data_IF_954693733012
#
_entry.id   IF_954693733012
#
_cell.length_a   1.000
_cell.length_b   1.000
_cell.length_c   1.000
_cell.angle_alpha   90.00
_cell.angle_beta   90.00
_cell.angle_gamma   90.00
#
_symmetry.space_group_name_H-M   'P 1'
#
loop_
_entity.id
_entity.type
_entity.pdbx_description
1 polymer ?
#
# COMPACT_ATOMS: atom_id res chain seq x y z
N UNK A 1 26.35 -26.29 10.34
CA UNK A 1 25.96 -24.98 10.38
C UNK A 1 24.48 -25.01 10.30
N UNK A 2 23.83 -25.53 9.49
CA UNK A 2 22.48 -25.94 9.04
C UNK A 2 21.41 -26.14 9.85
N UNK A 3 22.04 -27.06 10.51
CA UNK A 3 21.43 -27.69 12.06
C UNK A 3 20.86 -26.76 13.13
N UNK A 4 22.36 -25.72 13.04
CA UNK A 4 22.40 -24.57 14.22
C UNK A 4 21.55 -23.54 13.67
N UNK A 5 21.16 -23.06 12.38
CA UNK A 5 20.66 -22.17 12.02
C UNK A 5 18.97 -22.88 12.12
N UNK A 6 18.70 -24.01 11.27
CA UNK A 6 17.36 -24.30 11.61
C UNK A 6 17.03 -24.52 12.94
N UNK A 7 17.51 -24.99 13.89
CA UNK A 7 17.25 -24.84 15.79
C UNK A 7 16.99 -23.47 16.24
N UNK A 8 17.77 -22.77 15.72
CA UNK A 8 17.64 -21.46 16.37
C UNK A 8 16.17 -20.51 15.53
N UNK A 9 15.70 -20.84 14.28
CA UNK A 9 14.60 -20.46 13.50
C UNK A 9 13.67 -20.86 14.17
N UNK A 10 13.69 -22.55 14.49
CA UNK A 10 12.94 -23.11 14.88
C UNK A 10 12.37 -22.31 16.76
N UNK A 11 13.06 -22.32 17.44
CA UNK A 11 13.36 -21.89 19.00
C UNK A 11 12.55 -20.47 18.45
N UNK A 12 13.12 -19.72 17.76
CA UNK A 12 12.53 -18.12 18.11
C UNK A 12 11.16 -17.44 17.22
N UNK A 13 11.25 -18.69 16.18
CA UNK A 13 10.23 -18.02 15.32
C UNK A 13 9.13 -18.92 15.17
N UNK A 14 9.45 -20.42 14.78
CA UNK A 14 8.48 -21.49 14.32
C UNK A 14 7.74 -21.94 15.85
N UNK A 15 8.31 -21.89 17.07
CA UNK A 15 7.92 -22.77 18.05
C UNK A 15 6.83 -21.38 18.84
N UNK A 16 7.67 -19.77 19.22
CA UNK A 16 6.55 -18.84 19.46
C UNK A 16 5.76 -18.72 18.74
N UNK A 17 5.54 -18.61 17.27
CA UNK A 17 4.37 -18.24 16.43
C UNK A 17 3.40 -19.71 16.40
N UNK A 18 3.56 -21.13 16.60
CA UNK A 18 2.92 -22.20 17.01
C UNK A 18 2.37 -22.23 18.46
N UNK A 19 2.98 -21.61 19.15
CA UNK A 19 2.75 -21.80 20.85
C UNK A 19 2.03 -20.45 21.47
N UNK A 20 1.62 -19.57 20.12
CA UNK A 20 0.80 -18.33 20.54
C UNK A 20 -0.70 -18.54 20.37
N UNK A 21 -0.89 -18.57 21.67
CA UNK A 21 -2.47 -18.10 21.74
C UNK A 21 -2.73 -16.82 21.81
N UNK A 22 -2.39 -16.25 20.63
CA UNK A 22 -2.57 -14.61 20.86
C UNK A 22 -4.15 -14.28 21.11
N UNK A 23 -4.98 -13.22 21.86
CA UNK A 23 -6.22 -13.63 21.71
C UNK A 23 -6.86 -13.31 20.43
N UNK A 24 -7.86 -13.68 19.66
CA UNK A 24 -8.43 -13.71 19.03
C UNK A 24 -9.28 -12.04 18.40
N UNK A 25 -9.47 -11.43 19.38
CA UNK A 25 -9.44 -9.96 19.16
C UNK A 25 -7.82 -9.28 18.85
N UNK A 26 -6.64 -9.72 19.08
CA UNK A 26 -5.46 -9.04 18.50
C UNK A 26 -5.20 -9.33 17.45
N UNK A 27 -5.57 -10.52 16.71
CA UNK A 27 -5.36 -11.33 15.21
C UNK A 27 -6.43 -10.98 14.65
N UNK A 28 -7.53 -11.07 15.22
CA UNK A 28 -8.61 -9.80 13.92
C UNK A 28 -8.42 -8.67 13.61
N UNK A 29 -7.97 -7.57 14.74
CA UNK A 29 -7.28 -6.53 15.10
C UNK A 29 -6.22 -6.07 13.85
N UNK A 30 -5.20 -6.91 14.21
CA UNK A 30 -4.28 -6.81 12.84
C UNK A 30 -4.22 -6.86 11.63
N UNK A 31 -5.32 -8.55 11.49
CA UNK A 31 -5.68 -8.44 10.01
C UNK A 31 -6.60 -7.26 9.31
N UNK A 32 -7.31 -6.65 10.17
CA UNK A 32 -8.11 -5.14 9.80
C UNK A 32 -7.06 -4.28 9.42
N UNK A 33 -5.67 -3.81 10.34
CA UNK A 33 -5.15 -2.68 9.94
C UNK A 33 -4.40 -2.98 8.75
N UNK A 34 -3.55 -4.68 8.92
CA UNK A 34 -2.87 -4.84 7.62
C UNK A 34 -3.81 -4.98 6.59
N UNK A 35 -5.17 -5.54 6.40
CA UNK A 35 -6.20 -5.15 4.83
C UNK A 35 -5.91 -3.84 4.73
N UNK A 36 -6.40 -2.72 5.68
CA UNK A 36 -6.95 -1.56 5.63
C UNK A 36 -5.63 -0.97 5.07
N UNK A 37 -4.24 -0.77 5.10
CA UNK A 37 -3.32 -0.50 4.97
C UNK A 37 -2.71 -1.46 3.11
N UNK A 38 -3.05 -2.71 2.57
CA UNK A 38 -2.86 -3.35 1.65
C UNK A 38 -3.44 -2.59 0.52
N UNK A 39 -5.11 -2.00 1.31
CA UNK A 39 -5.59 -1.59 0.34
C UNK A 39 -5.64 -0.09 0.19
N UNK A 40 -4.14 0.77 0.67
CA UNK A 40 -4.25 2.28 0.06
C UNK A 40 -3.30 1.92 -1.34
N UNK A 41 -3.09 3.08 -2.06
CA UNK A 41 -2.34 2.62 -3.31
C UNK A 41 -0.89 3.74 -3.26
N UNK A 42 -0.19 2.99 -2.22
CA UNK A 42 0.90 3.60 -1.51
C UNK A 42 2.24 2.47 -1.47
N UNK A 43 2.57 2.78 -2.87
CA UNK A 43 3.61 1.70 -3.09
C UNK A 43 4.93 1.84 -2.07
N UNK A 44 5.54 0.60 -1.35
CA UNK A 44 6.88 0.79 -0.75
C UNK A 44 6.42 1.08 0.67
N UNK A 45 5.76 2.37 1.06
CA UNK A 45 5.50 2.96 2.18
C UNK A 45 4.51 2.10 3.70
N UNK A 46 3.81 0.74 2.82
CA UNK A 46 2.76 0.44 3.60
C UNK A 46 3.04 0.00 4.70
N UNK A 47 4.65 -1.00 4.11
CA UNK A 47 5.48 -1.96 5.32
C UNK A 47 5.04 -0.79 6.54
N UNK A 48 6.02 0.62 6.47
CA UNK A 48 6.37 0.95 7.49
C UNK A 48 5.40 1.96 8.07
N UNK A 49 3.75 2.03 7.12
CA UNK A 49 2.99 2.58 8.21
C UNK A 49 1.90 1.47 9.10
N UNK A 50 2.25 0.60 8.76
CA UNK A 50 1.86 -0.55 9.53
C UNK A 50 2.60 -1.28 10.76
N UNK A 51 4.05 -0.62 10.60
CA UNK A 51 4.70 -0.64 12.42
C UNK A 51 4.33 0.35 12.62
N UNK A 52 4.36 1.84 12.14
CA UNK A 52 4.15 3.19 12.65
C UNK A 52 2.66 2.96 13.18
N UNK A 53 1.38 2.26 12.47
CA UNK A 53 0.25 2.45 13.09
C UNK A 53 0.46 1.29 14.42
N UNK A 54 1.61 0.22 14.51
CA UNK A 54 1.42 -0.73 15.64
C UNK A 54 2.28 0.24 16.58
N UNK A 55 3.31 1.35 16.54
CA UNK A 55 3.70 1.68 17.98
C UNK A 55 3.18 2.80 18.47
N UNK A 56 2.04 3.79 17.67
CA UNK A 56 1.06 4.40 17.82
C UNK A 56 -0.18 3.77 18.54
N UNK A 57 -0.92 2.75 17.68
CA UNK A 57 -1.69 1.87 18.92
C UNK A 57 -0.90 1.34 20.63
N UNK A 58 0.41 0.97 20.35
CA UNK A 58 0.58 0.31 21.38
C UNK A 58 0.82 1.52 22.69
N UNK A 59 1.23 2.75 22.27
CA UNK A 59 1.79 4.12 23.16
C UNK A 59 -0.16 4.33 23.72
N UNK A 60 -0.87 4.20 23.00
CA UNK A 60 -2.20 4.02 23.12
C UNK A 60 -2.82 2.84 24.51
N UNK A 61 -2.11 2.00 24.54
CA UNK A 61 -2.52 0.63 24.83
C UNK A 61 -3.58 -0.53 24.32
N UNK A 62 -3.40 -0.06 23.16
CA UNK A 62 -4.05 -1.18 21.75
C UNK A 62 -3.03 -1.81 21.78
N UNK A 63 -2.87 -3.47 21.88
CA UNK A 63 -2.28 -4.14 20.92
C UNK A 63 -3.20 -4.94 20.07
N UNK A 64 -1.85 -5.34 19.17
CA UNK A 64 -2.47 -6.26 17.89
C UNK A 64 -1.36 -6.88 17.60
N UNK A 65 -1.74 -8.43 16.49
CA UNK A 65 -0.49 -9.21 16.60
C UNK A 65 0.20 -8.77 15.22
N UNK A 66 0.94 -7.79 15.10
CA UNK A 66 2.30 -6.78 14.06
C UNK A 66 2.41 -8.42 12.87
N UNK A 67 2.76 -9.56 13.15
CA UNK A 67 3.31 -10.43 12.54
C UNK A 67 1.89 -10.84 11.25
N UNK A 68 0.92 -10.88 11.72
CA UNK A 68 -0.37 -10.73 10.86
C UNK A 68 -0.52 -9.63 10.24
N UNK A 69 -0.39 -8.61 10.99
CA UNK A 69 -0.62 -7.10 9.88
C UNK A 69 -0.04 -7.09 8.99
N UNK A 70 1.57 -7.52 8.96
CA UNK A 70 2.51 -7.42 7.73
C UNK A 70 1.94 -8.69 6.86
N UNK A 71 1.65 -9.83 7.29
CA UNK A 71 1.67 -10.49 6.32
C UNK A 71 0.10 -10.35 5.07
N UNK A 72 -1.14 -9.51 6.09
CA UNK A 72 -2.07 -8.98 5.17
C UNK A 72 -1.80 -7.77 4.13
N UNK A 73 -0.74 -7.02 4.74
CA UNK A 73 -0.43 -5.75 3.76
C UNK A 73 0.35 -6.54 2.75
N UNK A 74 0.92 -7.28 2.84
CA UNK A 74 1.66 -7.95 1.85
C UNK A 74 0.95 -8.57 0.62
N UNK A 75 -0.64 -8.03 0.72
CA UNK A 75 -1.47 -9.14 -0.27
C UNK A 75 -1.14 -8.35 -1.47
N UNK A 76 -0.86 -6.70 -1.10
CA UNK A 76 -0.48 -6.09 -2.23
C UNK A 76 1.04 -6.02 -2.69
N UNK A 77 1.62 -7.29 -3.46
CA UNK A 77 2.84 -6.74 -3.56
C UNK A 77 3.84 -6.72 -5.10
N UNK A 78 4.64 -6.91 -5.17
CA UNK A 78 4.92 -6.48 -7.23
C UNK A 78 4.32 -7.44 -7.79
N UNK A 79 3.32 -8.30 -7.97
CA UNK A 79 3.27 -9.40 -8.79
C UNK A 79 1.30 -9.19 -8.44
N UNK A 80 1.02 -8.69 -7.09
CA UNK A 80 -0.13 -8.29 -7.12
C UNK A 80 -0.91 -6.86 -7.48
N UNK A 81 0.28 -5.93 -7.43
CA UNK A 81 0.24 -4.48 -7.66
C UNK A 81 -0.50 -4.23 -8.57
N UNK A 82 -0.42 -4.70 -9.91
CA UNK A 82 -0.79 -3.84 -11.01
C UNK A 82 -2.21 -4.24 -11.33
N UNK A 83 -3.06 -5.32 -10.91
CA UNK A 83 -4.26 -6.31 -10.38
C UNK A 83 -4.93 -4.60 -9.35
N UNK A 84 -4.51 -4.84 -8.32
CA UNK A 84 -5.03 -3.70 -7.44
C UNK A 84 -5.44 -2.33 -8.19
N UNK A 85 -4.07 -1.44 -8.07
CA UNK A 85 -4.05 -0.85 -8.90
C UNK A 85 -4.62 -0.34 -10.47
N UNK A 86 -5.10 -1.39 -10.85
CA UNK A 86 -6.10 -0.91 -12.28
C UNK A 86 -7.11 -1.09 -11.85
N UNK A 87 -7.59 -1.83 -10.71
CA UNK A 87 -8.87 -1.95 -10.08
C UNK A 87 -9.40 -0.26 -9.49
N UNK A 88 -8.86 -0.17 -8.46
CA UNK A 88 -8.56 1.11 -7.73
C UNK A 88 -9.00 2.22 -8.58
N UNK A 89 -7.78 2.30 -9.84
CA UNK A 89 -7.82 3.44 -10.96
C UNK A 89 -9.15 3.35 -11.57
N UNK A 90 -9.72 2.40 -11.44
CA UNK A 90 -11.11 2.52 -12.65
C UNK A 90 -12.19 2.85 -11.58
N UNK A 91 -11.81 2.26 -10.48
CA UNK A 91 -13.80 2.44 -9.45
C UNK A 91 -12.81 3.87 -8.88
N UNK A 92 -12.09 4.74 -9.05
CA UNK A 92 -11.55 5.66 -9.04
C UNK A 92 -12.46 6.68 -9.46
N UNK A 93 -11.88 6.46 -11.19
CA UNK A 93 -12.75 7.35 -12.67
C UNK A 93 -14.07 7.16 -12.15
N UNK A 94 -14.50 6.22 -11.91
CA UNK A 94 -16.06 6.22 -12.30
C UNK A 94 -16.82 6.80 -10.90
N UNK A 95 -15.91 6.96 -9.85
CA UNK A 95 -16.41 8.01 -8.60
C UNK A 95 -16.00 9.05 -8.82
N UNK A 96 -15.19 9.50 -9.36
CA UNK A 96 -14.91 11.07 -9.92
C UNK A 96 -16.06 11.32 -11.04
N UNK A 97 -16.22 10.65 -11.79
CA UNK A 97 -17.69 11.00 -12.83
C UNK A 97 -18.93 11.06 -11.91
N UNK A 98 -18.94 10.07 -11.15
CA UNK A 98 -20.66 10.30 -10.39
C UNK A 98 -20.43 11.42 -9.51
N UNK A 99 -19.49 11.81 -9.28
CA UNK A 99 -18.83 13.29 -8.18
C UNK A 99 -19.17 14.52 -9.34
N UNK A 100 -19.32 14.24 -10.50
CA UNK A 100 -19.57 15.15 -11.77
C UNK A 100 -18.28 15.74 -11.87
N UNK A 101 -16.72 15.39 -11.62
CA UNK A 101 -15.46 15.75 -11.87
C UNK A 101 -14.95 15.48 -13.25
N UNK A 102 -16.29 14.45 -14.20
CA UNK A 102 -15.32 14.14 -15.77
C UNK A 102 -14.11 13.92 -15.68
N UNK A 103 -13.90 12.89 -14.88
CA UNK A 103 -11.97 12.77 -14.88
C UNK A 103 -12.06 11.87 -16.29
N UNK A 104 -11.61 11.96 -17.64
CA UNK A 104 -11.08 11.11 -18.39
C UNK A 104 -9.83 9.76 -18.34
N UNK A 105 -10.03 8.92 -18.82
CA UNK A 105 -8.68 8.00 -18.28
C UNK A 105 -7.62 8.51 -19.12
N UNK A 106 -6.65 8.23 -18.12
CA UNK A 106 -5.23 8.47 -19.14
C UNK A 106 -5.13 7.89 -20.04
N UNK A 107 -4.72 8.26 -21.54
CA UNK A 107 -4.37 7.57 -22.35
C UNK A 107 -2.72 7.83 -23.01
N UNK A 108 -2.63 7.02 -24.00
CA UNK A 108 -1.13 6.97 -24.40
C UNK A 108 -0.90 8.57 -25.14
N UNK A 109 -1.64 9.22 -25.62
CA UNK A 109 -1.54 10.52 -26.04
C UNK A 109 -0.82 11.37 -24.94
N UNK A 110 -1.67 11.31 -23.34
CA UNK A 110 -1.30 12.46 -22.63
C UNK A 110 -0.12 11.96 -21.96
N UNK A 111 0.34 10.43 -21.86
CA UNK A 111 1.36 10.24 -21.20
C UNK A 111 2.75 11.31 -22.21
N UNK A 112 2.21 10.78 -23.84
CA UNK A 112 3.80 11.54 -24.38
C UNK A 112 3.59 12.95 -24.15
N UNK A 113 2.47 13.58 -24.24
CA UNK A 113 2.26 15.06 -24.00
C UNK A 113 2.96 15.38 -23.02
N UNK A 114 2.84 14.94 -21.69
CA UNK A 114 3.80 15.14 -20.43
C UNK A 114 5.30 14.46 -20.60
N UNK A 115 5.42 13.41 -21.39
CA UNK A 115 6.78 13.14 -21.42
C UNK A 115 7.65 14.85 -22.36
N UNK A 116 6.73 15.18 -23.42
CA UNK A 116 7.36 16.02 -24.45
C UNK A 116 7.16 17.24 -23.38
N UNK A 117 6.51 17.51 -22.45
CA UNK A 117 6.86 18.85 -21.92
C UNK A 117 7.53 18.92 -20.83
N UNK A 118 7.48 17.68 -20.31
CA UNK A 118 8.79 17.61 -19.00
C UNK A 118 10.25 17.57 -19.80
N UNK A 119 10.39 17.00 -20.89
CA UNK A 119 11.69 16.89 -21.20
C UNK A 119 11.89 18.26 -21.64
N UNK A 120 10.94 19.50 -22.24
CA UNK A 120 11.19 20.87 -22.56
C UNK A 120 11.66 21.97 -21.58
N UNK A 121 11.36 21.30 -20.63
CA UNK A 121 11.67 21.62 -19.00
C UNK A 121 12.63 21.92 -18.41
N UNK A 122 13.24 23.02 -17.71
CA UNK A 122 14.81 22.63 -16.31
C UNK A 122 14.45 21.11 -15.45
N UNK A 123 15.18 21.04 -15.01
CA UNK A 123 15.25 19.65 -13.71
C UNK A 123 13.93 19.47 -13.26
N UNK A 124 14.21 20.76 -12.40
CA UNK A 124 13.16 20.42 -11.15
C UNK A 124 11.58 21.20 -11.78
N UNK A 125 11.45 21.71 -12.65
CA UNK A 125 10.47 22.03 -13.45
C UNK A 125 9.85 20.57 -14.16
N UNK A 126 10.21 19.97 -14.99
CA UNK A 126 10.18 18.68 -15.50
C UNK A 126 9.92 18.00 -14.34
N UNK A 127 10.16 17.65 -13.39
CA UNK A 127 10.11 16.85 -12.08
C UNK A 127 9.05 17.05 -11.76
N UNK A 128 8.54 18.40 -11.58
CA UNK A 128 7.50 18.78 -10.81
C UNK A 128 6.57 18.55 -11.81
N UNK A 129 6.44 18.75 -12.50
CA UNK A 129 5.68 18.42 -13.72
C UNK A 129 4.80 17.14 -13.68
N UNK A 130 5.55 16.02 -13.76
CA UNK A 130 5.88 14.78 -13.91
C UNK A 130 5.16 14.28 -12.11
N UNK A 131 5.68 14.84 -11.64
CA UNK A 131 5.39 14.61 -10.26
C UNK A 131 3.87 14.97 -10.05
N UNK A 132 2.91 16.02 -10.63
CA UNK A 132 1.56 16.19 -10.51
C UNK A 132 0.54 15.81 -11.47
N UNK A 133 1.42 15.16 -12.13
CA UNK A 133 0.80 14.27 -12.97
C UNK A 133 0.72 12.88 -12.36
N UNK A 134 1.49 12.06 -11.79
CA UNK A 134 1.34 11.14 -11.39
C UNK A 134 0.40 11.27 -10.04
N UNK A 135 0.40 11.84 -9.46
CA UNK A 135 -0.41 12.13 -8.19
C UNK A 135 -1.63 12.85 -8.30
N UNK A 136 -2.24 13.52 -9.50
CA UNK A 136 -3.36 14.23 -10.10
C UNK A 136 -4.37 12.75 -10.51
N UNK A 137 -3.56 13.31 -11.75
CA UNK A 137 -4.01 12.11 -12.66
C UNK A 137 -3.88 10.34 -12.57
N UNK A 138 -3.40 10.05 -11.73
CA UNK A 138 -3.27 8.72 -11.73
C UNK A 138 -3.44 8.29 -9.59
N UNK A 139 -2.53 9.22 -8.96
CA UNK A 139 -2.60 8.82 -7.80
C UNK A 139 -3.88 9.36 -7.10
N UNK A 140 -4.64 10.39 -6.87
CA UNK A 140 -5.83 10.77 -6.59
C UNK A 140 -7.26 9.76 -6.93
N UNK A 141 -7.46 9.73 -8.43
CA UNK A 141 -8.24 8.54 -8.84
C UNK A 141 -8.04 7.17 -7.78
N UNK A 142 -6.46 6.66 -8.01
CA UNK A 142 -6.73 5.29 -7.31
C UNK A 142 -6.72 5.38 -5.72
N UNK A 143 -6.39 6.57 -5.13
CA UNK A 143 -6.87 6.79 -3.80
C UNK A 143 -8.22 6.56 -3.75
N UNK A 144 -9.16 7.23 -4.18
CA UNK A 144 -10.90 7.45 -3.81
C UNK A 144 -10.86 6.01 -4.45
N UNK A 145 -10.63 5.49 -5.55
CA UNK A 145 -11.11 4.24 -5.93
C UNK A 145 -10.72 2.66 -4.98
N UNK A 146 -9.72 3.10 -3.98
CA UNK A 146 -9.41 2.35 -2.92
C UNK A 146 -10.16 2.12 -1.78
N UNK A 147 -11.24 3.11 -1.46
CA UNK A 147 -12.05 2.69 -0.50
C UNK A 147 -13.50 3.24 -1.23
#
# INVERSE_FOLDING_TARGET
MIKVIYRFIRQQVIVPFQNSHAPVKEVCLGTSIGLFWSLTPLVGIQMYLGVLTWVFLGLIGIRFYMPIAIAMIWITNPITLPFFYYIFYITGISAYNSLGWNMSSVNFARISEVVHHSGSLGFYEGLKYWSLFLINDMGAPMFLGSF
#
